data_IF_130125129392
#
_entry.id   IF_130125129392
#
_cell.length_a   1.000
_cell.length_b   1.000
_cell.length_c   1.000
_cell.angle_alpha   90.00
_cell.angle_beta   90.00
_cell.angle_gamma   90.00
#
_symmetry.space_group_name_H-M   'P 1'
#
loop_
_entity.id
_entity.type
_entity.pdbx_description
1 polymer ?
#
# COMPACT_ATOMS: atom_id res chain seq x y z
N UNK A 1 18.50 2.89 14.14
CA UNK A 1 17.19 2.29 13.79
C UNK A 1 16.51 3.05 12.69
N UNK A 2 17.15 4.41 12.40
CA UNK A 2 16.12 5.81 12.05
C UNK A 2 16.05 5.66 10.32
N UNK A 3 17.27 5.16 9.66
CA UNK A 3 17.75 4.56 8.80
C UNK A 3 16.39 3.81 7.78
N UNK A 4 15.85 2.93 8.82
CA UNK A 4 15.01 1.93 8.20
C UNK A 4 13.58 2.55 8.18
N UNK A 5 13.02 3.16 9.78
CA UNK A 5 12.02 4.20 9.70
C UNK A 5 11.94 5.08 8.79
N UNK A 6 12.94 5.98 8.39
CA UNK A 6 13.19 7.08 7.34
C UNK A 6 12.71 6.18 5.74
N UNK A 7 13.03 5.19 5.69
CA UNK A 7 12.72 4.59 4.25
C UNK A 7 11.29 3.56 4.11
N UNK A 8 10.98 3.27 5.50
CA UNK A 8 9.52 3.11 5.67
C UNK A 8 8.69 4.35 5.19
N UNK A 9 8.60 5.72 5.97
CA UNK A 9 8.09 6.62 6.21
C UNK A 9 7.89 6.78 4.63
N UNK A 10 9.16 7.26 4.12
CA UNK A 10 9.17 7.84 3.17
C UNK A 10 8.46 6.99 2.10
N UNK A 11 8.88 5.43 1.67
CA UNK A 11 8.02 4.17 0.67
C UNK A 11 6.80 4.19 0.90
N UNK A 12 6.12 4.63 2.33
CA UNK A 12 4.87 4.90 2.39
C UNK A 12 4.11 6.51 1.73
N UNK A 13 4.80 7.20 2.16
CA UNK A 13 4.83 8.28 1.63
C UNK A 13 4.48 8.63 0.26
N UNK A 14 5.55 7.83 -0.88
CA UNK A 14 5.40 8.32 -2.40
C UNK A 14 4.27 7.26 -2.59
N UNK A 15 4.13 5.92 -1.59
CA UNK A 15 3.13 4.86 -2.44
C UNK A 15 1.25 5.71 -2.18
N UNK A 16 1.65 7.03 -1.95
CA UNK A 16 0.04 7.71 -1.55
C UNK A 16 -1.03 7.18 -2.42
N UNK A 17 -2.27 6.97 -2.04
CA UNK A 17 -3.63 6.90 -3.04
C UNK A 17 -3.79 7.95 -3.71
N UNK A 18 -4.03 9.40 -3.56
CA UNK A 18 -3.65 10.38 -3.99
C UNK A 18 -2.47 10.99 -4.02
N UNK A 19 -2.32 11.21 -6.03
CA UNK A 19 -1.02 11.20 -6.28
C UNK A 19 -0.69 12.87 -6.27
N UNK A 20 -1.20 13.92 -6.06
CA UNK A 20 -1.21 15.49 -5.26
C UNK A 20 -0.58 15.17 -3.84
N UNK A 21 -0.95 14.32 -2.78
CA UNK A 21 -0.47 14.22 -2.03
C UNK A 21 0.88 13.17 -1.95
N UNK A 22 1.34 12.63 -2.88
CA UNK A 22 2.47 11.98 -3.25
C UNK A 22 3.77 12.99 -3.14
N UNK A 23 5.51 12.95 -2.42
CA UNK A 23 6.42 13.77 -2.61
C UNK A 23 6.69 13.77 -4.04
N UNK A 24 7.39 15.16 -4.48
CA UNK A 24 8.47 15.05 -5.58
C UNK A 24 9.37 14.10 -5.23
N UNK A 25 10.40 13.61 -6.00
CA UNK A 25 11.68 13.01 -6.32
C UNK A 25 12.60 13.24 -5.43
N UNK A 26 12.32 15.14 -5.83
CA UNK A 26 13.38 15.83 -5.08
C UNK A 26 13.14 16.27 -3.41
N UNK A 27 11.99 16.08 -3.37
CA UNK A 27 11.40 16.08 -2.19
C UNK A 27 11.71 14.70 -0.82
N UNK A 28 11.40 13.54 -1.87
CA UNK A 28 11.92 12.48 -0.83
C UNK A 28 13.90 12.36 -1.03
N UNK A 29 14.16 12.56 -2.02
CA UNK A 29 15.53 13.00 -1.34
C UNK A 29 16.44 13.67 -0.69
N UNK A 30 15.75 14.74 -0.59
CA UNK A 30 15.75 15.62 1.00
C UNK A 30 15.52 14.85 2.08
N UNK A 31 14.54 14.00 2.27
CA UNK A 31 13.96 13.36 3.51
C UNK A 31 14.95 12.22 3.45
N UNK A 32 15.67 11.33 2.93
CA UNK A 32 16.59 10.40 2.88
C UNK A 32 18.02 10.86 3.22
N UNK A 33 18.69 11.78 2.34
CA UNK A 33 19.78 12.64 2.58
C UNK A 33 19.67 13.10 4.14
N UNK A 34 18.40 13.41 4.79
CA UNK A 34 18.27 13.72 6.38
C UNK A 34 18.30 15.54 6.32
N UNK A 35 18.05 15.67 5.13
CA UNK A 35 18.34 17.52 5.07
C UNK A 35 16.99 18.32 4.91
N UNK A 36 15.69 17.30 5.05
CA UNK A 36 14.46 18.00 5.42
C UNK A 36 13.86 17.23 6.46
N UNK A 37 13.02 17.38 7.56
CA UNK A 37 11.99 16.75 8.71
C UNK A 37 11.72 15.61 8.11
N UNK A 38 11.01 14.18 8.45
CA UNK A 38 10.37 13.26 8.30
C UNK A 38 9.03 13.76 8.37
N UNK A 39 7.95 13.17 7.23
CA UNK A 39 7.05 13.46 7.37
C UNK A 39 5.80 12.82 8.52
N UNK A 40 5.27 13.15 8.86
CA UNK A 40 3.93 12.76 10.02
C UNK A 40 3.01 12.14 9.57
N UNK A 41 3.33 11.20 8.65
CA UNK A 41 2.06 10.14 8.28
C UNK A 41 0.69 9.46 8.79
N UNK A 42 -0.28 8.92 8.71
CA UNK A 42 -1.37 8.71 9.36
C UNK A 42 -1.01 7.53 10.00
N UNK A 43 -1.44 6.50 10.84
CA UNK A 43 -0.99 5.33 10.97
C UNK A 43 -1.95 4.53 10.27
N UNK A 44 -2.84 4.61 9.89
CA UNK A 44 -3.76 4.21 8.67
C UNK A 44 -3.84 4.98 7.12
N UNK A 45 -3.40 4.21 6.24
CA UNK A 45 -3.48 4.54 4.95
C UNK A 45 -4.78 5.51 4.24
N UNK A 46 -5.03 5.87 3.73
CA UNK A 46 -6.40 6.47 3.66
C UNK A 46 -6.92 6.05 2.16
N UNK A 47 -8.06 5.75 2.42
CA UNK A 47 -8.99 4.54 1.22
C UNK A 47 -8.83 5.49 -0.22
N UNK A 48 -8.90 5.25 -1.15
CA UNK A 48 -8.60 6.06 -2.30
C UNK A 48 -10.02 6.54 -2.13
N UNK A 49 -10.50 7.79 -2.75
CA UNK A 49 -11.96 8.52 -3.03
C UNK A 49 -12.78 7.47 -4.27
N UNK A 50 -11.84 6.85 -5.38
CA UNK A 50 -12.35 6.67 -6.22
C UNK A 50 -13.38 5.81 -6.04
N UNK A 51 -12.99 4.28 -4.73
CA UNK A 51 -13.70 3.48 -4.26
C UNK A 51 -14.79 4.21 -3.77
N UNK A 52 -15.28 5.30 -3.21
CA UNK A 52 -16.89 5.66 -3.01
C UNK A 52 -17.64 6.20 -3.82
N UNK A 53 -17.26 5.49 -4.95
CA UNK A 53 -18.36 6.14 -6.54
C UNK A 53 -19.75 4.77 -5.94
N UNK A 54 -21.07 5.75 -6.14
CA UNK A 54 -22.07 5.08 -6.02
C UNK A 54 -22.58 3.69 -6.83
N UNK A 55 -22.03 2.34 -6.58
CA UNK A 55 -22.44 1.46 -7.40
C UNK A 55 -21.30 0.88 -7.49
N UNK A 56 -20.01 0.88 -6.89
CA UNK A 56 -18.78 -0.06 -6.98
C UNK A 56 -18.24 -0.25 -5.20
N UNK A 57 -18.85 -1.57 -5.30
CA UNK A 57 -18.42 -2.42 -3.91
C UNK A 57 -18.84 -1.71 -2.74
N UNK A 58 -19.46 -2.52 -1.96
CA UNK A 58 -20.02 -2.63 -0.22
C UNK A 58 -18.67 -2.84 0.61
N UNK A 59 -18.84 -2.23 1.58
CA UNK A 59 -17.67 -1.84 2.53
C UNK A 59 -17.12 -3.22 3.28
N UNK A 60 -18.21 -4.55 2.67
CA UNK A 60 -17.58 -5.96 2.93
C UNK A 60 -16.41 -6.23 1.80
N UNK A 61 -16.63 -6.19 0.75
CA UNK A 61 -16.05 -6.21 -0.48
C UNK A 61 -15.01 -5.42 -0.48
N UNK A 62 -14.48 -4.54 0.02
CA UNK A 62 -13.42 -3.64 -0.04
C UNK A 62 -12.77 -4.22 1.37
N UNK A 63 -13.08 -4.91 2.18
CA UNK A 63 -11.80 -6.16 2.97
C UNK A 63 -11.57 -7.03 2.11
N UNK A 64 -11.97 -7.57 1.13
CA UNK A 64 -11.35 -8.62 0.83
C UNK A 64 -10.45 -8.51 -0.24
N UNK A 65 -10.18 -7.02 -0.70
CA UNK A 65 -9.10 -6.93 -2.32
C UNK A 65 -8.06 -6.54 -0.84
N UNK A 66 -7.78 -6.15 -0.33
CA UNK A 66 -6.41 -5.94 0.62
C UNK A 66 -5.93 -6.70 1.56
N UNK A 67 -6.56 -7.99 1.95
CA UNK A 67 -6.03 -8.96 3.04
C UNK A 67 -6.11 -9.89 1.37
N UNK A 68 -4.63 -10.23 1.46
CA UNK A 68 -3.94 -11.91 0.57
C UNK A 68 -4.91 -12.51 1.86
N UNK A 69 -6.00 -13.10 1.67
CA UNK A 69 -6.65 -14.51 2.25
C UNK A 69 -5.64 -15.86 1.55
N UNK A 70 -4.86 -16.17 2.35
CA UNK A 70 -3.74 -17.24 2.22
C UNK A 70 -4.82 -18.49 1.38
N UNK A 71 -3.93 -18.13 -0.15
CA UNK A 71 -5.04 -19.13 -0.43
C UNK A 71 -4.40 -20.75 -0.49
N UNK A 72 -5.20 -21.42 0.85
CA UNK A 72 -4.39 -23.42 1.07
C UNK A 72 -4.97 -23.96 -0.65
N UNK A 73 -4.18 -24.03 -1.32
CA UNK A 73 -4.09 -24.90 -2.69
C UNK A 73 -3.45 -26.39 -2.55
N UNK A 74 -5.35 -26.97 -1.72
CA UNK A 74 -5.26 -28.90 -1.48
C UNK A 74 -4.80 -29.11 -2.75
N UNK A 75 -3.44 -30.13 -2.56
CA UNK A 75 -3.01 -30.61 -3.69
C UNK A 75 -3.92 -32.22 -4.32
N UNK A 76 -4.91 -31.78 -5.69
CA UNK A 76 -5.37 -33.12 -6.25
C UNK A 76 -4.08 -33.49 -7.41
N UNK A 77 -3.92 -34.71 -6.76
CA UNK A 77 -2.87 -35.58 -7.50
C UNK A 77 -4.07 -35.92 -8.94
N UNK A 78 -3.82 -36.00 -9.72
CA UNK A 78 -4.05 -36.16 -11.21
C UNK A 78 -3.59 -37.24 -11.69
N UNK A 79 -3.75 -38.82 -11.82
CA UNK A 79 -3.01 -39.68 -12.17
C UNK A 79 -3.86 -40.35 -14.02
N UNK A 80 -2.90 -40.86 -14.62
CA UNK A 80 -3.23 -41.10 -15.87
C UNK A 80 -4.16 -41.01 -16.85
N UNK A 81 -2.48 -40.71 -18.35
CA UNK A 81 -3.21 -41.65 -19.04
C UNK A 81 -3.39 -40.76 -20.37
N UNK A 82 -2.37 -40.97 -21.09
CA UNK A 82 -2.40 -41.71 -22.25
C UNK A 82 -1.57 -41.73 -23.24
#
# INVERSE_FOLDING_TARGET
>A
MDEMKCLMTIGLWCAHPDHTLRPSIRQAIKVLNYEAPLPSLPSKMPMPLYYYAPGAMTVEQIQFTCTSKERSTSATKDDSRV
#
